data_IF_127085251939
#
_entry.id   IF_127085251939
#
_cell.length_a   1.000
_cell.length_b   1.000
_cell.length_c   1.000
_cell.angle_alpha   90.00
_cell.angle_beta   90.00
_cell.angle_gamma   90.00
#
_symmetry.space_group_name_H-M   'P 1'
#
loop_
_entity.id
_entity.type
_entity.pdbx_description
1 polymer ?
#
# COMPACT_ATOMS: atom_id res chain seq x y z
N UNK A 1 12.09 6.31 -6.15
CA UNK A 1 10.61 6.16 -6.58
C UNK A 1 10.11 5.35 -7.00
N UNK A 2 9.03 4.73 -6.69
CA UNK A 2 8.79 4.12 -8.30
C UNK A 2 8.74 4.64 -9.25
N UNK A 3 8.77 3.96 -10.47
CA UNK A 3 8.47 4.71 -12.29
C UNK A 3 7.18 5.54 -11.93
N UNK A 4 6.17 6.73 -12.59
CA UNK A 4 5.28 6.69 -12.92
C UNK A 4 4.27 5.65 -13.69
N UNK A 5 5.05 5.07 -14.16
CA UNK A 5 4.48 3.71 -15.05
C UNK A 5 3.94 2.99 -14.20
N UNK A 6 5.25 2.60 -13.00
CA UNK A 6 4.74 1.22 -12.30
C UNK A 6 3.25 2.08 -11.23
N UNK A 7 3.54 2.88 -11.01
CA UNK A 7 2.59 3.34 -10.43
C UNK A 7 1.30 3.29 -10.89
N UNK A 8 0.79 3.43 -11.89
CA UNK A 8 -0.30 3.57 -13.06
C UNK A 8 -0.38 2.04 -13.04
N UNK A 9 0.77 0.71 -13.05
CA UNK A 9 0.28 -0.62 -13.35
C UNK A 9 0.20 -1.47 -12.27
N UNK A 10 0.32 -0.50 -10.67
CA UNK A 10 0.05 -1.09 -9.68
C UNK A 10 -1.75 -1.47 -9.15
N UNK A 11 -1.94 -2.32 -8.50
CA UNK A 11 -3.36 -2.85 -8.19
C UNK A 11 -4.42 -2.51 -7.57
N UNK A 12 -2.96 -1.65 -6.39
CA UNK A 12 -3.18 -1.31 -5.16
C UNK A 12 -2.67 -0.08 -4.27
N UNK A 13 -3.25 0.77 -3.50
CA UNK A 13 -2.31 1.59 -3.21
C UNK A 13 -2.52 1.52 -2.25
N UNK A 14 -1.49 2.71 -0.87
CA UNK A 14 -1.62 2.43 0.60
C UNK A 14 -1.63 4.18 0.65
N UNK A 15 -2.28 4.37 1.69
CA UNK A 15 -2.33 6.14 1.87
C UNK A 15 -1.84 5.94 3.07
N UNK A 16 -0.94 6.67 3.91
CA UNK A 16 0.05 6.37 5.29
C UNK A 16 0.02 7.99 6.01
N UNK A 17 -0.79 8.09 6.86
CA UNK A 17 -0.83 9.29 7.87
C UNK A 17 0.33 8.75 9.11
N UNK A 18 1.57 9.55 8.87
CA UNK A 18 2.74 9.77 9.92
C UNK A 18 2.36 10.51 11.06
N UNK A 19 2.88 10.19 11.96
CA UNK A 19 3.32 10.74 13.63
C UNK A 19 3.76 12.21 13.23
N UNK A 20 4.85 12.12 12.01
CA UNK A 20 5.36 13.63 12.24
C UNK A 20 4.46 14.44 11.32
N UNK A 21 3.08 14.44 10.95
CA UNK A 21 2.42 15.03 10.62
C UNK A 21 2.29 14.68 8.70
N UNK A 22 3.43 13.86 8.22
CA UNK A 22 3.30 13.50 6.75
C UNK A 22 1.93 12.64 6.62
N UNK A 23 1.98 12.66 5.20
CA UNK A 23 0.94 11.47 4.73
C UNK A 23 1.83 11.18 3.42
N UNK A 24 2.13 10.34 3.49
CA UNK A 24 2.41 9.34 2.02
C UNK A 24 1.89 8.15 1.00
N UNK A 25 1.85 8.09 -0.37
CA UNK A 25 1.24 7.33 -0.91
C UNK A 25 1.79 6.00 -1.31
N UNK A 26 1.97 4.81 -1.25
CA UNK A 26 2.76 3.94 -1.58
C UNK A 26 1.95 2.90 -2.92
N UNK A 27 2.72 2.37 -3.40
CA UNK A 27 1.98 1.48 -4.90
C UNK A 27 2.60 -0.19 -4.64
N UNK A 28 1.70 -1.08 -4.86
CA UNK A 28 1.50 -2.02 -4.48
C UNK A 28 2.93 -2.70 -5.84
N UNK A 29 3.83 -3.70 -5.28
CA UNK A 29 4.20 -4.42 -6.49
C UNK A 29 3.61 -6.19 -6.37
N UNK A 30 2.45 -6.19 -7.84
CA UNK A 30 1.78 -6.73 -7.68
C UNK A 30 2.08 -8.41 -8.10
N UNK A 31 3.55 -8.41 -9.11
CA UNK A 31 4.11 -9.13 -9.99
C UNK A 31 5.57 -10.03 -8.83
N UNK A 32 5.49 -11.14 -8.96
CA UNK A 32 6.44 -11.79 -8.31
C UNK A 32 7.89 -11.68 -8.99
N UNK A 33 7.84 -11.76 -10.42
CA UNK A 33 8.78 -11.29 -11.37
C UNK A 33 8.37 -10.42 -12.58
N UNK A 34 9.31 -10.14 -13.63
CA UNK A 34 9.05 -9.67 -14.67
C UNK A 34 7.87 -9.72 -15.59
N UNK A 35 8.08 -11.17 -15.92
CA UNK A 35 6.56 -12.11 -16.59
C UNK A 35 5.64 -12.43 -15.72
N UNK A 36 5.21 -12.16 -14.51
CA UNK A 36 4.65 -12.78 -14.06
C UNK A 36 3.10 -11.94 -14.10
N UNK A 37 1.70 -12.48 -14.08
CA UNK A 37 0.51 -12.24 -13.79
C UNK A 37 0.84 -11.24 -12.78
N UNK A 38 0.06 -9.91 -12.71
CA UNK A 38 -0.25 -9.25 -11.15
C UNK A 38 -1.25 -9.76 -10.76
N UNK A 39 -1.02 -9.86 -9.45
CA UNK A 39 -2.27 -10.66 -8.08
C UNK A 39 -1.98 -9.25 -7.20
N UNK A 40 -3.26 -8.85 -7.02
CA UNK A 40 -3.57 -8.03 -5.90
C UNK A 40 -3.10 -8.20 -4.82
N UNK A 41 -3.44 -9.82 -4.21
CA UNK A 41 -3.46 -10.24 -2.75
C UNK A 41 -1.46 -10.13 -2.55
N UNK A 42 -0.91 -10.62 -3.70
CA UNK A 42 0.57 -10.11 -2.86
C UNK A 42 0.61 -9.06 -3.02
N UNK A 43 0.26 -7.85 -3.58
CA UNK A 43 0.36 -6.19 -3.17
C UNK A 43 0.10 -6.11 -2.46
N UNK A 44 -1.37 -6.14 -1.82
CA UNK A 44 -1.68 -6.14 -0.27
C UNK A 44 -0.72 -6.25 0.66
N UNK A 45 -0.60 -7.88 0.73
CA UNK A 45 0.23 -8.30 1.51
C UNK A 45 1.67 -8.03 2.16
N UNK A 46 2.34 -7.33 0.62
CA UNK A 46 3.70 -6.49 0.85
C UNK A 46 3.57 -4.91 0.97
N UNK A 47 2.44 -4.55 1.06
CA UNK A 47 2.08 -3.58 1.59
C UNK A 47 1.52 -3.02 3.09
N UNK A 48 1.28 -4.35 3.45
CA UNK A 48 0.82 -4.70 5.08
C UNK A 48 2.52 -5.03 5.66
N UNK A 49 3.24 -5.73 4.52
CA UNK A 49 4.79 -6.06 5.33
C UNK A 49 5.17 -4.47 5.53
N UNK A 50 5.42 -3.80 5.13
CA UNK A 50 5.75 -2.50 5.16
C UNK A 50 5.13 -1.25 6.13
N UNK A 51 3.75 -1.55 6.06
CA UNK A 51 3.17 -1.22 7.36
C UNK A 51 3.81 -1.43 8.86
N UNK A 52 3.72 -2.69 8.63
CA UNK A 52 4.08 -3.24 9.79
C UNK A 52 5.54 -3.72 10.18
N UNK A 53 6.76 -4.08 9.05
CA UNK A 53 7.99 -3.86 9.39
C UNK A 53 8.96 -3.00 9.18
N UNK A 54 8.70 -2.04 7.94
CA UNK A 54 9.36 -1.16 7.74
C UNK A 54 9.36 0.63 8.86
N UNK A 55 7.80 0.47 8.66
CA UNK A 55 6.89 2.19 9.06
C UNK A 55 6.43 1.37 10.54
N UNK A 56 7.15 0.57 11.50
CA UNK A 56 6.15 0.12 12.60
C UNK A 56 6.40 1.03 13.81
N UNK A 57 5.67 1.61 14.09
CA UNK A 57 5.31 2.37 15.21
C UNK A 57 5.72 4.13 14.67
N UNK A 58 5.50 4.48 13.53
CA UNK A 58 5.71 5.29 12.87
C UNK A 58 4.41 6.27 12.45
N UNK A 59 3.81 5.34 12.09
CA UNK A 59 2.28 6.01 11.38
C UNK A 59 1.07 5.92 12.62
N UNK A 60 -0.37 6.40 12.69
CA UNK A 60 -1.23 6.81 13.08
C UNK A 60 -2.37 5.81 12.38
N UNK A 61 -2.59 5.70 11.21
CA UNK A 61 -3.56 5.40 10.40
C UNK A 61 -2.68 5.39 8.91
N UNK A 62 -3.56 4.23 8.38
CA UNK A 62 -3.20 3.80 7.01
C UNK A 62 -4.24 3.11 6.28
N UNK A 63 -4.64 3.36 4.93
CA UNK A 63 -5.55 2.10 4.23
C UNK A 63 -5.15 1.99 3.09
N UNK A 64 -5.43 0.66 2.42
CA UNK A 64 -5.24 0.66 1.42
C UNK A 64 -6.58 0.35 0.61
N UNK A 65 -6.33 0.98 -0.53
CA UNK A 65 -7.31 1.01 -1.69
C UNK A 65 -6.79 0.46 -2.77
N UNK A 66 -7.75 0.17 -3.51
CA UNK A 66 -7.57 -0.13 -4.94
C UNK A 66 -7.07 0.99 -5.73
N UNK A 67 -6.31 0.41 -6.60
CA UNK A 67 -5.64 1.82 -7.84
C UNK A 67 -6.70 2.32 -8.70
N UNK A 68 -7.71 2.41 -8.65
CA UNK A 68 -8.69 2.94 -10.00
C UNK A 68 -9.39 4.13 -9.33
N UNK A 69 -9.92 5.24 -10.15
CA UNK A 69 -10.69 6.19 -10.18
C UNK A 69 -12.00 5.23 -8.87
N UNK A 70 -12.31 5.74 -7.55
CA UNK A 70 -12.86 5.57 -7.00
C UNK A 70 -12.73 3.72 -6.31
N UNK A 71 -11.99 3.61 -6.39
CA UNK A 71 -11.22 2.43 -5.93
C UNK A 71 -11.88 1.78 -4.54
N UNK A 72 -12.38 0.48 -4.39
CA UNK A 72 -12.82 0.45 -2.86
C UNK A 72 -11.46 0.19 -1.66
N UNK A 73 -12.32 0.64 -0.76
CA UNK A 73 -11.23 0.19 0.55
C UNK A 73 -10.98 -1.18 0.51
N UNK A 74 -9.41 -1.84 0.63
CA UNK A 74 -9.12 -3.51 0.75
C UNK A 74 -8.80 -3.37 2.31
N UNK A 75 -8.01 -2.53 3.09
CA UNK A 75 -7.44 -2.43 4.15
C UNK A 75 -7.87 -1.13 4.93
N UNK A 76 -7.65 -1.43 6.40
CA UNK A 76 -7.86 -0.27 6.93
C UNK A 76 -6.64 -0.71 8.72
N UNK A 77 -6.03 0.32 8.90
CA UNK A 77 -5.20 0.16 9.76
C UNK A 77 -5.40 1.52 10.57
N UNK A 78 -5.33 1.17 12.21
CA UNK A 78 -4.97 2.33 13.04
C UNK A 78 -4.17 1.66 14.23
N UNK A 79 -3.21 2.64 14.01
CA UNK A 79 -1.84 2.05 15.31
C UNK A 79 -1.58 0.94 14.94
N UNK A 80 -1.41 0.29 13.75
CA UNK A 80 -0.85 -0.97 14.01
C UNK A 80 -1.44 -1.99 14.27
N UNK A 81 -2.68 -1.90 14.60
CA UNK A 81 -4.57 -2.80 14.37
C UNK A 81 -5.07 -2.21 13.34
N UNK A 82 -5.37 -3.83 12.54
CA UNK A 82 -6.22 -3.50 11.41
C UNK A 82 -7.86 -3.27 12.35
N UNK A 83 -8.74 -2.48 11.07
CA UNK A 83 -9.66 -2.36 11.79
C UNK A 83 -11.05 -2.67 10.48
#
# INVERSE_FOLDING_TARGET
MLSEQMQREALSKCIVWFYDGNVRTFYSLDKTHKRALPNQGLGIRRLEKMLMETFKGQWETSIIYENKPNGNELAKFKKGARV
#
